data_IF_639518506461
#
_entry.id   IF_639518506461
#
_cell.length_a   1.000
_cell.length_b   1.000
_cell.length_c   1.000
_cell.angle_alpha   90.00
_cell.angle_beta   90.00
_cell.angle_gamma   90.00
#
_symmetry.space_group_name_H-M   'P 1'
#
loop_
_entity.id
_entity.type
_entity.pdbx_description
1 polymer ?
#
# COMPACT_ATOMS: atom_id res chain seq x y z
N UNK A 1 -13.10 -4.87 -24.94
CA UNK A 1 -12.97 -3.91 -24.67
C UNK A 1 -12.94 -3.90 -22.76
N UNK A 2 -11.81 -4.08 -21.91
CA UNK A 2 -12.07 -3.79 -20.78
C UNK A 2 -12.11 -2.90 -20.19
N UNK A 3 -13.34 -2.24 -19.63
CA UNK A 3 -13.33 -0.64 -19.10
C UNK A 3 -12.74 -0.72 -17.60
N UNK A 4 -11.16 0.02 -18.04
CA UNK A 4 -10.76 0.36 -16.91
C UNK A 4 -10.71 1.89 -16.55
N UNK A 5 -12.14 1.60 -15.10
CA UNK A 5 -12.39 2.80 -14.52
C UNK A 5 -11.44 2.67 -13.29
N UNK A 6 -10.30 3.69 -13.40
CA UNK A 6 -10.23 4.51 -11.80
C UNK A 6 -11.33 5.67 -11.30
N UNK A 7 -11.17 5.94 -10.03
CA UNK A 7 -11.81 6.52 -9.55
C UNK A 7 -11.61 8.07 -10.44
N UNK A 8 -12.43 8.76 -10.52
CA UNK A 8 -12.26 10.11 -11.03
C UNK A 8 -11.38 11.28 -10.44
N UNK A 9 -10.97 10.84 -9.03
CA UNK A 9 -10.05 11.23 -8.11
C UNK A 9 -8.24 11.40 -9.33
N UNK A 10 -8.13 12.45 -8.99
CA UNK A 10 -6.50 12.61 -9.36
C UNK A 10 -5.77 12.16 -8.93
N UNK A 11 -4.51 12.09 -9.09
CA UNK A 11 -3.38 11.61 -8.24
C UNK A 11 -2.84 12.28 -6.99
N UNK A 12 -3.33 13.48 -6.92
CA UNK A 12 -3.17 14.70 -5.67
C UNK A 12 -4.01 14.27 -5.03
N UNK A 13 -5.16 13.92 -5.23
CA UNK A 13 -6.51 13.99 -3.91
C UNK A 13 -6.06 12.93 -3.30
N UNK A 14 -5.71 11.48 -4.64
CA UNK A 14 -5.72 10.41 -3.50
C UNK A 14 -4.72 10.08 -2.51
N UNK A 15 -3.53 10.86 -3.26
CA UNK A 15 -2.58 11.35 -1.93
C UNK A 15 -2.81 12.01 -0.63
N UNK A 16 -3.68 13.65 -1.15
CA UNK A 16 -3.99 14.12 -0.01
C UNK A 16 -5.05 13.33 1.09
N UNK A 17 -5.93 12.70 0.54
CA UNK A 17 -6.76 11.49 1.37
C UNK A 17 -5.89 10.71 2.24
N UNK A 18 -5.03 10.11 1.60
CA UNK A 18 -4.00 9.11 2.64
C UNK A 18 -3.21 9.96 3.88
N UNK A 19 -3.04 10.81 3.54
CA UNK A 19 -2.14 12.06 3.98
C UNK A 19 -2.94 12.63 5.59
N UNK A 20 -4.34 13.07 5.06
CA UNK A 20 -5.38 13.09 6.17
C UNK A 20 -5.00 11.91 7.06
N UNK A 21 -5.83 11.18 6.60
CA UNK A 21 -5.44 9.76 7.06
C UNK A 21 -4.44 9.41 8.39
N UNK A 22 -3.48 9.75 7.66
CA UNK A 22 -1.76 9.02 8.59
C UNK A 22 -1.87 10.43 9.40
N UNK A 23 -1.81 11.73 9.44
CA UNK A 23 -1.56 12.48 10.33
C UNK A 23 -3.11 12.65 11.41
N UNK A 24 -4.24 12.24 11.09
CA UNK A 24 -5.36 11.53 11.83
C UNK A 24 -4.90 10.40 12.91
N UNK A 25 -4.43 9.70 12.50
CA UNK A 25 -4.23 7.83 12.71
C UNK A 25 -2.54 7.90 13.49
N UNK A 26 -1.83 9.09 13.30
CA UNK A 26 -0.40 8.88 13.57
C UNK A 26 -0.38 9.28 15.22
N UNK A 27 -1.34 10.11 16.25
CA UNK A 27 -1.33 10.10 17.02
C UNK A 27 -1.64 8.99 18.19
N UNK A 28 -2.33 8.11 17.40
CA UNK A 28 -2.46 6.77 17.48
C UNK A 28 -1.51 5.37 17.69
N UNK A 29 -0.87 5.79 16.81
CA UNK A 29 0.36 4.86 16.95
C UNK A 29 1.85 5.11 16.97
N UNK A 30 2.39 3.78 17.79
CA UNK A 30 3.56 3.88 17.67
C UNK A 30 3.75 3.59 16.82
N UNK A 31 3.79 2.35 16.34
CA UNK A 31 4.45 1.85 14.93
C UNK A 31 4.28 1.89 13.88
N UNK A 32 4.89 2.46 13.10
CA UNK A 32 4.78 2.66 11.77
C UNK A 32 3.98 1.72 10.85
N UNK A 33 3.77 0.35 11.21
CA UNK A 33 3.26 -0.64 10.61
C UNK A 33 2.06 -0.87 11.03
N UNK A 34 1.05 -0.54 12.02
CA UNK A 34 0.29 -0.57 12.99
C UNK A 34 -0.55 1.10 11.82
N UNK A 35 0.01 1.89 12.05
CA UNK A 35 -0.50 3.43 11.33
C UNK A 35 -0.86 2.92 9.56
N UNK A 36 0.35 2.48 9.26
CA UNK A 36 -0.15 1.64 7.41
C UNK A 36 -1.05 1.06 6.91
N UNK A 37 -1.13 0.15 8.40
CA UNK A 37 -2.42 -0.88 8.42
C UNK A 37 -3.49 -0.47 8.38
N UNK A 38 -4.00 0.71 9.30
CA UNK A 38 -4.42 1.11 9.67
C UNK A 38 -5.41 2.30 8.33
N UNK A 39 -5.22 2.35 7.69
CA UNK A 39 -5.09 3.35 6.57
C UNK A 39 -6.34 2.43 5.71
N UNK A 40 -6.93 3.39 5.23
CA UNK A 40 -8.23 2.91 4.54
C UNK A 40 -8.06 3.21 2.59
N UNK A 41 -7.04 2.39 2.23
CA UNK A 41 -7.07 2.18 0.84
C UNK A 41 -8.07 1.09 0.01
N UNK A 42 -8.51 2.33 -0.75
CA UNK A 42 -9.83 2.17 -1.56
C UNK A 42 -8.83 1.31 -3.10
N UNK A 43 -9.45 0.01 -3.47
CA UNK A 43 -8.99 -0.46 -4.61
C UNK A 43 -9.46 0.16 -5.88
N UNK A 44 -10.24 0.92 -5.72
CA UNK A 44 -10.79 1.93 -7.27
C UNK A 44 -9.63 3.46 -7.04
N UNK A 45 -9.20 3.37 -6.06
CA UNK A 45 -8.21 4.61 -6.64
C UNK A 45 -7.00 3.98 -7.51
N UNK A 46 -6.65 2.60 -7.37
CA UNK A 46 -5.83 2.09 -8.68
C UNK A 46 -6.32 1.62 -10.07
N UNK A 47 -5.48 1.52 -10.94
CA UNK A 47 -6.15 1.29 -12.23
C UNK A 47 -6.62 -0.20 -12.46
N UNK A 48 -6.14 -1.08 -11.58
CA UNK A 48 -5.80 -2.53 -12.60
C UNK A 48 -6.94 -3.22 -11.51
N UNK A 49 -7.77 -3.23 -11.74
CA UNK A 49 -9.00 -4.36 -11.09
C UNK A 49 -9.20 -5.56 -11.64
N UNK A 50 -7.61 -6.07 -11.64
CA UNK A 50 -7.25 -7.95 -12.09
C UNK A 50 -7.97 -8.67 -10.71
N UNK A 51 -9.50 -8.77 -11.35
CA UNK A 51 -10.55 -9.57 -10.85
C UNK A 51 -9.81 -10.68 -9.56
N UNK A 52 -10.18 -9.08 -8.45
CA UNK A 52 -9.55 -9.43 -6.87
C UNK A 52 -10.41 -10.53 -6.35
N UNK A 53 -11.09 -11.22 -6.67
CA UNK A 53 -11.84 -12.51 -6.14
C UNK A 53 -10.92 -13.42 -6.91
N UNK A 54 -10.14 -13.52 -7.88
CA UNK A 54 -9.60 -14.70 -8.60
C UNK A 54 -7.96 -14.79 -7.61
N UNK A 55 -6.97 -13.14 -7.49
CA UNK A 55 -5.49 -13.28 -7.14
C UNK A 55 -6.15 -13.63 -5.51
N UNK A 56 -4.97 -14.46 -5.59
CA UNK A 56 -4.30 -14.81 -3.68
C UNK A 56 -4.18 -13.67 -2.86
N UNK A 57 -3.85 -12.21 -3.48
CA UNK A 57 -3.46 -11.09 -2.97
C UNK A 57 -4.39 -9.67 -3.59
N UNK A 58 -4.73 -9.06 -2.36
CA UNK A 58 -5.72 -8.06 -2.87
C UNK A 58 -4.88 -7.06 -3.48
N UNK A 59 -5.59 -6.00 -4.16
CA UNK A 59 -4.54 -5.03 -4.55
C UNK A 59 -4.74 -3.60 -3.73
N UNK A 60 -5.16 -3.65 -2.84
CA UNK A 60 -4.94 -2.65 -1.39
C UNK A 60 -4.48 -3.47 -0.55
N UNK A 61 -4.64 -4.61 -0.37
CA UNK A 61 -3.47 -5.12 0.51
C UNK A 61 -2.13 -5.15 0.21
N UNK A 62 -1.88 -5.46 -1.10
CA UNK A 62 -0.50 -5.01 -1.75
C UNK A 62 -0.24 -3.70 -1.83
N UNK A 63 -1.31 -3.02 -2.33
CA UNK A 63 -0.61 -1.25 -1.52
C UNK A 63 -0.33 -0.88 -0.18
N UNK A 64 -0.86 -1.32 0.23
CA UNK A 64 -0.67 -1.06 1.86
C UNK A 64 1.20 -1.74 2.47
N UNK A 65 1.52 -2.54 1.66
CA UNK A 65 2.58 -3.25 1.97
C UNK A 65 3.32 -2.47 0.98
N UNK A 66 3.24 -2.13 -0.08
CA UNK A 66 4.02 -1.12 -0.97
C UNK A 66 3.84 0.06 -0.04
N UNK A 67 3.27 0.97 -0.03
CA UNK A 67 3.14 1.90 1.28
C UNK A 67 4.30 1.91 2.38
N UNK A 68 3.82 0.91 3.24
CA UNK A 68 4.83 0.63 4.40
C UNK A 68 6.25 0.11 3.76
N UNK A 69 6.52 -0.41 2.70
CA UNK A 69 7.93 -0.70 1.98
C UNK A 69 8.64 0.90 2.03
N UNK A 70 8.03 1.25 0.69
CA UNK A 70 8.30 2.89 0.52
C UNK A 70 8.57 3.63 1.97
N UNK A 71 7.47 4.03 2.91
CA UNK A 71 7.35 4.36 4.05
C UNK A 71 8.96 4.49 5.03
N UNK A 72 9.58 3.58 5.24
CA UNK A 72 10.57 2.52 5.45
C UNK A 72 11.63 2.39 4.70
N UNK A 73 11.96 2.74 3.28
CA UNK A 73 13.19 2.71 2.23
C UNK A 73 12.93 1.37 2.60
N UNK A 74 13.10 0.28 2.34
CA UNK A 74 13.13 -0.92 2.41
C UNK A 74 13.39 -1.69 0.97
N UNK A 75 13.97 -2.19 0.59
CA UNK A 75 13.82 -3.17 -0.23
C UNK A 75 12.74 -4.38 -0.66
N UNK A 76 12.19 -4.83 -1.92
CA UNK A 76 11.52 -5.60 -2.18
C UNK A 76 11.82 -7.26 -0.82
N UNK A 77 12.82 -7.34 -1.09
CA UNK A 77 13.41 -8.58 0.17
C UNK A 77 12.91 -8.18 1.78
N UNK A 78 13.79 -6.89 1.86
CA UNK A 78 13.79 -6.83 3.18
C UNK A 78 11.97 -6.63 3.89
N UNK A 79 11.11 -6.61 3.00
CA UNK A 79 9.33 -6.42 3.58
C UNK A 79 9.17 -7.69 3.33
N UNK A 80 9.98 -8.66 2.41
CA UNK A 80 9.41 -9.53 2.56
C UNK A 80 9.65 -10.68 3.74
N UNK A 81 11.37 -10.76 4.29
CA UNK A 81 11.68 -11.06 4.76
C UNK A 81 11.13 -10.68 6.32
N UNK A 82 10.71 -9.18 6.57
CA UNK A 82 9.82 -8.66 7.65
C UNK A 82 8.77 -9.13 7.81
N UNK A 83 7.69 -9.36 6.94
CA UNK A 83 6.35 -9.88 6.96
C UNK A 83 6.98 -11.88 7.54
N UNK A 84 7.45 -12.02 7.20
CA UNK A 84 8.16 -13.99 7.56
C UNK A 84 8.69 -13.51 8.97
N UNK A 85 9.08 -13.35 9.47
CA UNK A 85 9.82 -12.92 10.46
C UNK A 85 9.14 -12.30 11.75
N UNK A 86 7.84 -11.20 11.28
CA UNK A 86 7.09 -10.98 12.37
C UNK A 86 5.59 -11.50 12.38
N UNK A 87 5.70 -11.81 11.70
CA UNK A 87 4.08 -12.31 11.47
C UNK A 87 2.82 -11.74 10.76
N UNK A 88 3.15 -10.13 10.74
CA UNK A 88 2.45 -8.84 9.96
C UNK A 88 2.13 -8.95 8.84
N UNK A 89 1.81 -10.05 8.39
CA UNK A 89 1.17 -10.06 6.86
C UNK A 89 -0.18 -9.89 7.13
N UNK A 90 -1.36 -10.65 8.43
CA UNK A 90 -2.32 -10.51 9.07
C UNK A 90 -2.56 -8.66 9.03
N UNK A 91 -1.85 -8.36 9.81
CA UNK A 91 -2.14 -6.32 10.23
C UNK A 91 -2.29 -5.66 8.38
N UNK A 92 -1.88 -5.92 7.39
CA UNK A 92 -2.04 -5.98 5.62
C UNK A 92 -3.72 -6.74 5.20
N UNK A 93 -4.12 -7.58 6.06
CA UNK A 93 -5.34 -8.05 4.72
C UNK A 93 -4.39 -9.09 4.09
N UNK A 94 -3.39 -9.68 4.32
CA UNK A 94 -2.67 -10.86 3.46
C UNK A 94 -3.61 -12.23 3.88
N UNK A 95 -3.37 -13.26 3.11
CA UNK A 95 -3.61 -13.96 3.99
C UNK A 95 -2.71 -15.18 4.18
N UNK A 96 -1.04 -14.56 3.57
CA UNK A 96 0.08 -15.50 4.11
C UNK A 96 1.04 -14.98 3.60
N UNK A 97 1.94 -14.64 3.55
CA UNK A 97 3.34 -13.85 3.74
C UNK A 97 3.96 -14.26 2.00
N UNK A 98 3.82 -13.01 1.10
CA UNK A 98 3.71 -13.39 0.11
C UNK A 98 5.59 -13.23 -0.85
N UNK A 99 5.49 -13.95 -1.48
CA UNK A 99 6.91 -14.63 -2.76
C UNK A 99 7.81 -13.08 -3.17
N UNK A 100 8.73 -13.09 -3.13
CA UNK A 100 9.49 -11.83 -3.76
C UNK A 100 8.68 -12.01 -5.17
N UNK A 101 8.52 -12.66 -6.00
CA UNK A 101 7.77 -12.82 -7.36
C UNK A 101 6.64 -12.37 -7.46
N UNK A 102 5.97 -12.54 -6.22
CA UNK A 102 4.47 -11.98 -6.29
C UNK A 102 4.15 -10.84 -6.10
N UNK A 103 5.29 -10.29 -5.28
CA UNK A 103 5.27 -8.85 -4.67
C UNK A 103 5.79 -8.24 -6.46
N UNK A 104 6.95 -8.49 -6.99
CA UNK A 104 7.73 -7.95 -8.31
C UNK A 104 6.13 -8.06 -9.01
N UNK A 105 5.68 -9.64 -9.39
CA UNK A 105 4.55 -9.63 -10.62
C UNK A 105 3.24 -8.59 -9.83
N UNK A 106 2.91 -8.01 -8.99
CA UNK A 106 2.28 -6.88 -8.59
C UNK A 106 2.48 -5.74 -8.68
N UNK A 107 3.66 -5.39 -7.94
CA UNK A 107 4.37 -4.07 -8.48
C UNK A 107 4.40 -3.86 -9.83
N UNK A 108 5.02 -4.67 -10.60
CA UNK A 108 5.02 -3.94 -12.47
C UNK A 108 3.91 -4.45 -13.12
N UNK A 109 2.73 -5.29 -13.01
CA UNK A 109 1.83 -5.83 -13.65
C UNK A 109 0.62 -5.47 -13.06
N UNK A 110 0.18 -5.04 -11.72
CA UNK A 110 -0.90 -4.63 -11.16
C UNK A 110 -0.99 -2.97 -10.77
N UNK A 111 0.31 -2.80 -10.46
CA UNK A 111 -0.13 -0.66 -10.38
C UNK A 111 0.89 -0.47 -11.88
N UNK A 112 0.00 0.46 -12.48
CA UNK A 112 0.97 1.24 -13.67
C UNK A 112 1.80 2.21 -12.91
N UNK A 113 2.10 3.14 -13.51
CA UNK A 113 3.16 4.45 -13.83
C UNK A 113 2.27 5.18 -12.49
N UNK A 114 1.13 5.91 -12.77
CA UNK A 114 0.64 6.46 -11.79
C UNK A 114 0.24 6.20 -10.21
N UNK A 115 0.08 5.17 -10.44
CA UNK A 115 -0.29 4.07 -9.19
C UNK A 115 0.85 3.96 -8.42
N UNK A 116 2.16 3.40 -9.05
CA UNK A 116 3.24 3.74 -8.27
C UNK A 116 3.79 5.05 -8.21
N UNK A 117 3.24 5.95 -8.76
CA UNK A 117 3.38 7.12 -8.48
C UNK A 117 2.35 7.82 -6.63
N UNK A 118 1.48 7.54 -7.19
CA UNK A 118 0.37 7.49 -5.66
C UNK A 118 1.30 7.31 -4.80
N UNK A 119 1.39 5.53 -5.21
CA UNK A 119 2.09 4.91 -3.69
C UNK A 119 3.47 5.19 -3.26
N UNK A 120 4.44 6.20 -4.02
CA UNK A 120 5.32 6.51 -3.96
C UNK A 120 5.10 7.98 -2.82
N UNK A 121 4.32 8.92 -3.62
CA UNK A 121 4.66 10.18 -3.01
C UNK A 121 3.84 9.76 -1.43
N UNK A 122 2.66 9.45 -1.31
CA UNK A 122 1.77 9.14 -0.38
C UNK A 122 3.06 8.39 1.16
N UNK A 123 3.71 7.26 0.50
CA UNK A 123 4.62 7.10 1.45
C UNK A 123 5.73 7.80 2.12
N UNK A 124 6.17 8.85 1.07
CA UNK A 124 6.65 9.92 1.99
C UNK A 124 6.13 10.61 2.85
N UNK A 125 4.68 10.89 2.37
CA UNK A 125 3.54 11.39 3.66
C UNK A 125 3.91 10.82 4.40
N UNK A 126 3.44 9.70 4.34
CA UNK A 126 2.57 8.71 5.66
C UNK A 126 4.04 8.62 6.46
N UNK A 127 5.04 8.35 6.21
CA UNK A 127 6.97 8.78 6.77
C UNK A 127 6.93 9.60 7.97
N UNK A 128 6.42 11.05 7.20
CA UNK A 128 6.52 12.55 7.49
C UNK A 128 5.69 12.44 8.85
N UNK A 129 4.49 12.32 8.60
CA UNK A 129 3.14 11.77 9.58
C UNK A 129 3.29 11.03 10.37
N UNK A 130 4.00 10.07 10.53
CA UNK A 130 4.99 9.15 11.14
C UNK A 130 6.31 9.51 12.00
N UNK A 131 6.91 10.71 11.97
CA UNK A 131 8.30 10.84 12.03
C UNK A 131 8.14 12.30 12.82
N UNK A 132 6.96 13.08 13.00
CA UNK A 132 6.82 14.38 13.40
C UNK A 132 5.60 14.79 14.37
N UNK A 133 4.89 14.03 14.83
CA UNK A 133 3.82 13.51 15.57
C UNK A 133 4.47 13.68 17.36
#
# INVERSE_FOLDING_TARGET
MKSTIRSDESEAEIVQRITEQAEQHSQDHDRLVDLVADLDIQAEWFTNEFDSETTRYRLDSMALVCLYKFARGMSFTDVVDFLATTGEESQFGLPTVPTQQSFHYAWRNRFDSTDRSVIRKAALRVRFAHEFH
#
